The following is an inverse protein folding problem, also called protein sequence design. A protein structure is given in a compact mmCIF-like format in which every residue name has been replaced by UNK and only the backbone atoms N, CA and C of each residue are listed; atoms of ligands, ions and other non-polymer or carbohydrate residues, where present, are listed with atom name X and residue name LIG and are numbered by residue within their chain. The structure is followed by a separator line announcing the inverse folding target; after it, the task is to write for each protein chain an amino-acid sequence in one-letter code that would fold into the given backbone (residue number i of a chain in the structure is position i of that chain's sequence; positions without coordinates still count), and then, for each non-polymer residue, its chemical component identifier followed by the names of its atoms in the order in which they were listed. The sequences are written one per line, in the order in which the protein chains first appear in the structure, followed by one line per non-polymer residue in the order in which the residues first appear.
data_IF_477835644417
#
_entry.id   IF_477835644417
#
_cell.length_a   1.000
_cell.length_b   1.000
_cell.length_c   1.000
_cell.angle_alpha   90.00
_cell.angle_beta   90.00
_cell.angle_gamma   90.00
#
_symmetry.space_group_name_H-M   'P 1'
#
loop_
_entity.id
_entity.type
_entity.pdbx_description
1 polymer ?
#
# COMPACT_ATOMS: atom_id res chain seq x y z
N UNK A 1 15.98 26.89 6.97
CA UNK A 1 14.79 26.13 7.73
C UNK A 1 14.61 25.30 6.95
N UNK A 2 14.09 23.64 7.06
CA UNK A 2 13.36 23.10 6.16
C UNK A 2 12.29 22.99 6.29
N UNK A 3 11.76 23.17 5.23
CA UNK A 3 10.22 23.51 5.10
C UNK A 3 9.25 22.39 5.66
N UNK A 4 8.54 22.38 7.14
CA UNK A 4 8.07 20.79 7.62
C UNK A 4 6.83 21.03 6.49
N UNK A 5 6.60 19.77 6.55
CA UNK A 5 5.60 19.31 5.58
C UNK A 5 4.64 19.76 6.42
N UNK A 6 2.88 20.26 6.16
CA UNK A 6 1.84 20.24 6.45
C UNK A 6 0.89 18.78 7.10
N UNK A 7 0.52 18.86 8.19
CA UNK A 7 -0.42 17.58 8.51
C UNK A 7 -1.69 17.66 8.01
N UNK A 8 -2.52 16.21 7.98
CA UNK A 8 -3.66 16.17 7.33
C UNK A 8 -4.61 15.27 8.47
N UNK A 9 -5.83 15.35 9.08
CA UNK A 9 -6.59 14.38 9.40
C UNK A 9 -7.28 13.60 8.18
N UNK A 10 -7.39 12.40 8.20
CA UNK A 10 -8.49 11.78 7.15
C UNK A 10 -9.20 10.65 8.63
N UNK A 11 -10.37 10.91 7.92
CA UNK A 11 -11.47 10.50 8.48
C UNK A 11 -11.56 10.39 9.69
N UNK A 12 -11.54 9.39 10.59
CA UNK A 12 -11.62 9.42 12.07
C UNK A 12 -10.34 9.87 12.93
N UNK A 13 -8.99 10.58 12.35
CA UNK A 13 -8.41 10.79 13.07
C UNK A 13 -6.84 9.86 12.48
N UNK A 14 -7.34 9.27 11.09
CA UNK A 14 -5.81 9.30 10.62
C UNK A 14 -4.72 10.52 10.26
N UNK A 15 -3.69 10.75 11.36
CA UNK A 15 -3.10 11.98 11.08
C UNK A 15 -1.86 11.39 9.67
N UNK A 16 -1.73 11.98 8.65
CA UNK A 16 -0.85 12.31 7.70
C UNK A 16 -0.11 13.27 7.50
N UNK A 17 0.83 13.69 6.04
CA UNK A 17 1.33 13.96 5.70
C UNK A 17 0.71 14.96 4.86
N UNK A 18 1.01 16.00 4.47
CA UNK A 18 -0.21 16.84 3.40
C UNK A 18 -0.01 16.58 1.99
N UNK A 19 1.43 16.03 2.06
CA UNK A 19 1.92 14.97 0.60
C UNK A 19 1.90 13.64 1.17
N UNK A 20 1.73 12.82 0.20
CA UNK A 20 1.70 11.36 0.38
C UNK A 20 2.57 10.87 -1.05
N UNK A 21 3.62 10.01 -0.97
CA UNK A 21 4.31 9.38 -1.95
C UNK A 21 3.30 7.82 -1.99
N UNK A 22 3.19 8.43 -3.94
CA UNK A 22 2.60 7.03 -4.98
C UNK A 22 3.56 6.13 -5.36
N UNK A 23 3.96 4.40 -4.62
CA UNK A 23 4.86 4.15 -4.71
C UNK A 23 5.00 3.49 -6.70
N UNK A 24 4.07 3.37 -7.01
CA UNK A 24 3.84 2.47 -8.56
C UNK A 24 4.78 2.82 -9.63
N UNK A 25 5.26 3.80 -9.91
CA UNK A 25 6.12 4.14 -10.19
C UNK A 25 7.55 3.75 -10.08
N UNK A 26 8.23 3.41 -9.08
CA UNK A 26 9.01 2.76 -8.98
C UNK A 26 9.58 1.43 -9.35
N UNK A 27 8.55 0.25 -9.74
CA UNK A 27 8.25 -1.34 -9.91
C UNK A 27 7.37 -1.42 -10.84
N UNK A 28 7.08 -0.07 -11.38
CA UNK A 28 5.28 -1.24 -12.39
C UNK A 28 5.11 -0.27 -13.90
N UNK A 29 4.93 0.80 -13.43
CA UNK A 29 4.53 2.03 -13.84
C UNK A 29 5.28 3.18 -14.79
N UNK A 30 4.54 3.62 -15.63
CA UNK A 30 6.17 4.86 -16.14
C UNK A 30 7.97 4.14 -16.66
N UNK A 31 8.76 4.57 -16.04
CA UNK A 31 9.98 3.88 -16.60
C UNK A 31 10.20 3.44 -14.83
N UNK A 32 10.91 2.26 -14.94
CA UNK A 32 11.00 1.06 -13.96
C UNK A 32 12.15 1.78 -13.30
N UNK A 33 12.58 1.72 -12.45
CA UNK A 33 13.64 2.63 -11.71
C UNK A 33 14.42 0.94 -11.14
N UNK A 34 15.87 1.23 -10.91
CA UNK A 34 16.22 0.05 -10.13
C UNK A 34 16.27 0.33 -8.48
N UNK A 35 15.67 -0.67 -8.15
CA UNK A 35 15.24 -1.21 -6.98
C UNK A 35 15.77 -0.19 -5.53
N UNK A 36 17.03 0.06 -6.00
CA UNK A 36 17.92 0.99 -4.99
C UNK A 36 17.95 1.94 -5.40
N UNK A 37 17.46 2.54 -6.53
CA UNK A 37 16.72 3.87 -6.61
C UNK A 37 15.65 4.29 -6.07
N UNK A 38 14.50 3.55 -5.88
CA UNK A 38 13.03 3.37 -5.46
C UNK A 38 13.07 3.42 -4.21
N UNK A 39 14.13 2.37 -3.31
CA UNK A 39 14.61 3.21 -1.86
C UNK A 39 15.00 3.91 -1.35
N UNK A 40 15.82 4.70 -2.33
CA UNK A 40 16.72 6.10 -1.95
C UNK A 40 15.55 6.92 -2.17
N UNK A 41 14.47 7.27 -2.82
CA UNK A 41 13.09 7.67 -2.90
C UNK A 41 12.43 7.77 -1.97
N UNK A 42 12.10 6.97 -1.27
CA UNK A 42 11.34 6.47 -0.38
C UNK A 42 12.31 7.01 1.13
N UNK A 43 13.43 6.84 1.29
CA UNK A 43 14.25 7.11 1.66
C UNK A 43 13.84 8.81 1.99
N UNK A 44 14.37 9.57 0.93
CA UNK A 44 14.31 10.74 1.11
C UNK A 44 12.90 11.83 1.01
N UNK A 45 12.12 11.00 0.85
CA UNK A 45 10.63 11.62 1.08
C UNK A 45 10.21 11.07 2.67
N UNK A 46 11.26 10.48 3.12
CA UNK A 46 10.62 10.34 4.80
C UNK A 46 11.91 11.46 5.31
N UNK A 47 12.94 11.61 5.12
CA UNK A 47 13.92 12.71 5.85
C UNK A 47 13.08 14.13 5.36
N UNK A 48 12.41 13.96 4.09
CA UNK A 48 11.49 15.81 4.11
C UNK A 48 10.30 15.67 5.20
N UNK A 49 10.01 14.51 5.41
CA UNK A 49 8.81 14.54 6.59
C UNK A 49 7.76 13.75 5.90
N UNK A 50 7.52 13.01 4.49
CA UNK A 50 6.51 12.56 4.03
C UNK A 50 6.26 11.38 4.77
N UNK A 51 5.26 10.79 5.33
CA UNK A 51 5.01 10.12 6.18
C UNK A 51 3.78 9.39 5.54
N UNK A 52 3.36 9.37 4.59
CA UNK A 52 2.24 8.47 3.74
C UNK A 52 2.38 8.07 2.59
N UNK A 53 2.52 6.69 2.63
CA UNK A 53 2.93 6.09 1.92
C UNK A 53 2.02 5.06 0.93
N UNK A 54 1.68 4.92 -0.24
CA UNK A 54 0.79 3.92 -1.06
C UNK A 54 1.41 3.18 -2.16
N UNK A 55 0.85 1.85 -1.91
CA UNK A 55 1.53 0.64 -2.88
C UNK A 55 -0.27 0.07 -2.97
N UNK A 56 0.45 -1.31 -3.78
CA UNK A 56 -0.51 -2.10 -4.02
C UNK A 56 -0.12 -4.00 -4.36
N UNK A 57 -0.82 -4.46 -4.38
CA UNK A 57 -0.25 -5.94 -4.68
C UNK A 57 0.10 -5.67 -5.69
N UNK A 58 -0.66 -5.03 -6.60
CA UNK A 58 -0.62 -5.47 -8.53
C UNK A 58 0.87 -5.04 -8.74
N UNK A 59 1.09 -4.14 -8.23
CA UNK A 59 2.60 -3.07 -8.47
C UNK A 59 3.79 -3.81 -8.68
N UNK A 60 3.96 -4.29 -10.06
CA UNK A 60 4.84 -4.79 -10.47
C UNK A 60 5.08 -6.57 -10.10
N UNK A 61 4.08 -7.31 -10.61
CA UNK A 61 3.24 -7.64 -8.84
C UNK A 61 4.22 -7.90 -7.61
N UNK A 62 3.35 -7.86 -6.61
CA UNK A 62 3.61 -7.74 -5.50
C UNK A 62 5.61 -6.90 -5.41
N UNK A 63 6.08 -6.74 -6.10
CA UNK A 63 7.66 -6.43 -5.80
C UNK A 63 7.20 -4.89 -5.51
N UNK A 64 6.74 -3.95 -5.73
CA UNK A 64 6.54 -2.74 -5.19
C UNK A 64 6.49 -2.58 -3.43
N UNK A 65 5.41 -3.57 -2.92
CA UNK A 65 5.04 -3.77 -1.49
C UNK A 65 6.56 -4.47 -0.71
N UNK A 66 7.15 -5.37 -1.33
CA UNK A 66 9.04 -5.67 -1.07
C UNK A 66 9.14 -4.58 -0.83
N UNK A 67 9.40 -3.50 -2.10
CA UNK A 67 10.19 -2.46 -2.21
C UNK A 67 9.86 -1.90 -1.11
N UNK A 68 8.92 -1.39 -0.71
CA UNK A 68 8.50 -0.34 0.42
C UNK A 68 8.97 -1.06 2.02
N UNK A 69 8.57 -1.90 1.86
CA UNK A 69 9.07 -2.77 3.37
C UNK A 69 10.26 -2.97 3.59
N UNK A 70 11.12 -2.97 2.63
CA UNK A 70 13.19 -2.97 2.26
C UNK A 70 13.11 -1.29 2.82
N UNK A 71 12.73 -0.42 2.42
CA UNK A 71 13.04 0.92 2.70
C UNK A 71 12.59 1.31 3.75
N UNK A 72 11.73 1.41 4.51
CA UNK A 72 11.25 1.20 5.55
C UNK A 72 11.72 0.59 6.94
N UNK A 73 12.33 -0.39 6.68
CA UNK A 73 12.79 -1.38 7.47
C UNK A 73 13.62 -0.40 8.69
N UNK A 74 13.32 -0.66 10.20
CA UNK A 74 13.50 0.17 10.86
C UNK A 74 13.22 1.62 11.13
N UNK A 75 12.41 2.29 10.55
CA UNK A 75 11.42 3.62 10.32
C UNK A 75 10.31 3.37 10.45
N UNK A 76 9.26 2.26 10.65
CA UNK A 76 7.76 1.93 10.23
C UNK A 76 7.19 3.06 11.30
N UNK A 77 7.89 3.63 12.40
CA UNK A 77 6.76 4.32 13.43
C UNK A 77 6.79 5.88 12.69
N UNK A 78 5.36 6.34 13.12
CA UNK A 78 5.06 7.15 12.40
C UNK A 78 4.66 7.39 11.01
N UNK A 79 5.04 6.14 10.09
CA UNK A 79 4.52 6.30 9.05
C UNK A 79 3.50 5.24 8.91
N UNK A 80 2.35 6.22 7.78
CA UNK A 80 1.16 5.62 7.49
C UNK A 80 1.62 5.14 6.24
N UNK A 81 0.98 3.74 6.25
CA UNK A 81 1.08 2.63 4.79
C UNK A 81 0.09 2.09 4.34
N UNK A 82 -0.43 2.61 2.98
CA UNK A 82 -1.98 2.43 2.26
C UNK A 82 -1.27 1.04 1.34
N UNK A 83 -1.67 0.09 1.46
CA UNK A 83 -1.83 -1.06 0.28
C UNK A 83 -3.25 -1.40 -0.34
N UNK A 84 -3.70 -2.25 -1.21
CA UNK A 84 -4.67 -2.66 -1.87
C UNK A 84 -5.08 -3.85 -1.77
N UNK A 85 -6.30 -4.20 -2.26
CA UNK A 85 -6.57 -5.85 -2.75
C UNK A 85 -7.55 -6.03 -3.73
N UNK A 86 -7.85 -6.51 -4.57
CA UNK A 86 -9.20 -6.92 -5.05
C UNK A 86 -8.59 -7.23 -6.84
N UNK A 87 -7.60 -7.34 -7.42
CA UNK A 87 -7.51 -7.85 -8.47
C UNK A 87 -6.72 -9.50 -8.14
N UNK A 88 -7.17 -10.24 -9.27
CA UNK A 88 -7.15 -12.15 -8.88
C UNK A 88 -5.88 -12.12 -9.97
N UNK A 89 -4.70 -12.32 -9.25
CA UNK A 89 -3.14 -12.53 -9.63
C UNK A 89 -2.99 -14.10 -9.86
N UNK A 90 -2.79 -14.86 -11.01
CA UNK A 90 -2.29 -15.80 -11.31
C UNK A 90 -0.94 -15.75 -11.96
N UNK A 91 0.17 -16.70 -11.51
CA UNK A 91 1.29 -16.32 -12.03
C UNK A 91 2.46 -15.21 -12.63
N UNK A 92 1.07 -13.99 -11.45
CA UNK A 92 2.13 -12.77 -12.05
C UNK A 92 1.98 -12.05 -12.55
N UNK A 93 0.13 -12.29 -13.31
CA UNK A 93 -0.19 -11.57 -14.38
C UNK A 93 -1.89 -11.38 -13.60
N UNK A 94 -2.45 -10.28 -13.72
CA UNK A 94 -3.71 -9.76 -14.39
C UNK A 94 -4.68 -10.50 -14.51
N UNK A 95 -5.45 -11.47 -13.91
CA UNK A 95 -6.84 -12.26 -14.92
C UNK A 95 -7.89 -12.02 -14.23
N UNK A 96 -8.06 -10.34 -13.50
CA UNK A 96 -9.55 -10.07 -13.60
C UNK A 96 -9.87 -9.44 -12.07
N UNK A 97 -10.77 -9.38 -11.30
CA UNK A 97 -10.84 -9.21 -10.04
C UNK A 97 -11.48 -10.07 -9.02
N UNK A 98 -11.17 -9.82 -8.44
CA UNK A 98 -11.58 -11.18 -6.78
C UNK A 98 -11.53 -9.86 -5.43
N UNK A 99 -12.83 -9.49 -5.23
CA UNK A 99 -12.84 -9.12 -3.84
C UNK A 99 -13.92 -9.89 -2.54
N UNK A 100 -13.68 -11.24 -2.95
CA UNK A 100 -14.06 -11.71 -1.72
C UNK A 100 -13.24 -11.89 -0.56
N UNK A 101 -14.81 -12.32 0.28
CA UNK A 101 -13.73 -12.41 1.78
C UNK A 101 -12.71 -12.94 1.86
N UNK A 102 -12.93 -14.31 1.09
CA UNK A 102 -11.47 -15.15 1.18
C UNK A 102 -10.22 -14.65 0.42
N UNK A 103 -10.64 -14.26 -0.34
CA UNK A 103 -9.48 -13.19 -1.03
C UNK A 103 -8.56 -12.41 -0.17
N UNK A 104 -9.60 -11.60 0.37
CA UNK A 104 -9.28 -10.16 0.86
C UNK A 104 -8.47 -10.15 2.35
N UNK A 105 -8.67 -11.71 3.27
CA UNK A 105 -8.14 -12.05 3.86
C UNK A 105 -6.70 -12.64 3.56
N UNK A 106 -6.55 -13.27 2.27
CA UNK A 106 -5.55 -14.27 2.43
C UNK A 106 -4.23 -12.76 1.58
N UNK A 107 -5.15 -11.73 0.88
CA UNK A 107 -4.07 -10.32 0.20
C UNK A 107 -3.90 -9.96 1.73
N UNK A 108 -4.58 -9.34 2.41
CA UNK A 108 -3.85 -8.96 3.68
C UNK A 108 -3.02 -9.22 4.27
N UNK A 109 -2.79 -10.45 4.20
CA UNK A 109 -1.79 -11.32 5.42
C UNK A 109 -0.71 -11.69 4.42
N UNK A 110 -1.10 -11.46 3.19
CA UNK A 110 0.51 -11.87 2.25
C UNK A 110 0.55 -10.47 2.54
N UNK A 111 0.28 -9.26 2.54
CA UNK A 111 1.21 -7.87 2.18
C UNK A 111 1.61 -7.48 3.39
N UNK A 112 1.19 -8.22 4.52
CA UNK A 112 2.02 -7.90 5.56
C UNK A 112 3.09 -8.60 5.33
N UNK A 113 3.13 -9.73 5.07
CA UNK A 113 4.56 -10.48 5.10
C UNK A 113 5.15 -9.38 3.91
N UNK A 114 4.46 -9.44 2.78
CA UNK A 114 5.80 -8.18 1.93
C UNK A 114 6.08 -7.45 2.36
N UNK A 115 5.23 -6.46 3.32
CA UNK A 115 5.98 -5.44 3.44
C UNK A 115 6.31 -5.38 4.73
N UNK A 116 6.54 -6.23 5.51
CA UNK A 116 6.98 -6.99 6.80
C UNK A 116 7.17 -5.82 7.58
N UNK A 117 5.73 -5.78 7.93
CA UNK A 117 4.96 -5.00 8.97
C UNK A 117 4.01 -5.58 9.99
N UNK A 118 3.63 -5.50 11.05
CA UNK A 118 2.56 -6.29 11.78
C UNK A 118 1.28 -5.42 11.22
N UNK A 119 0.93 -3.85 10.92
CA UNK A 119 -0.26 -3.87 10.73
C UNK A 119 -0.35 -2.60 9.32
N UNK A 120 -1.31 -2.44 8.42
CA UNK A 120 -1.96 -2.06 7.64
C UNK A 120 -2.41 -0.44 8.02
N UNK A 121 -1.76 0.60 7.75
CA UNK A 121 -2.71 1.41 8.24
C UNK A 121 -4.12 1.79 7.78
N UNK A 122 -3.84 1.57 6.57
CA UNK A 122 -5.00 2.25 5.32
C UNK A 122 -5.07 0.94 4.38
N UNK A 123 -6.23 0.20 4.22
CA UNK A 123 -6.46 -1.15 3.44
C UNK A 123 -7.37 -0.75 2.14
N UNK A 124 -7.75 -0.52 1.00
CA UNK A 124 -8.42 0.12 -0.51
C UNK A 124 -8.87 -1.55 -0.71
N UNK A 125 -9.96 -1.34 -1.11
CA UNK A 125 -10.28 -2.40 -2.38
C UNK A 125 -10.06 -1.52 -3.82
N UNK A 126 -9.55 -2.16 -4.51
CA UNK A 126 -8.47 -1.37 -5.55
C UNK A 126 -9.51 -1.21 -7.02
N UNK A 127 -10.78 -2.09 -7.20
CA UNK A 127 -11.38 -2.31 -8.25
C UNK A 127 -12.27 -2.82 -7.25
N UNK A 128 -13.85 -2.36 -7.96
CA UNK A 128 -14.93 -2.92 -7.70
C UNK A 128 -14.93 -3.92 -8.58
N UNK A 129 -15.48 -5.14 -7.58
CA UNK A 129 -16.03 -6.60 -8.44
C UNK A 129 -17.20 -6.41 -8.39
N UNK A 130 -17.53 -6.69 -9.82
CA UNK A 130 -19.35 -7.04 -9.85
C UNK A 130 -19.73 -8.06 -9.16
N UNK A 131 -18.93 -9.03 -9.43
CA UNK A 131 -19.49 -10.90 -9.07
C UNK A 131 -19.72 -10.88 -7.45
N UNK A 132 -19.03 -9.55 -6.52
CA UNK A 132 -19.58 -10.25 -5.24
C UNK A 132 -19.89 -8.63 -4.42
N UNK A 133 -20.83 -8.65 -3.81
CA UNK A 133 -21.91 -7.73 -3.05
C UNK A 133 -20.64 -6.77 -2.31
N UNK A 134 -20.90 -5.20 -2.66
CA UNK A 134 -20.14 -4.66 -1.87
C UNK A 134 -20.03 -4.57 -0.29
N UNK A 135 -21.44 -4.76 0.11
CA UNK A 135 -21.25 -5.22 1.74
C UNK A 135 -20.75 -6.58 2.20
N UNK A 136 -20.76 -7.33 1.45
CA UNK A 136 -19.67 -8.55 1.78
C UNK A 136 -17.98 -7.80 1.76
N UNK A 137 -17.94 -7.36 0.80
CA UNK A 137 -16.64 -7.23 0.86
C UNK A 137 -16.01 -6.13 2.27
N UNK A 138 -17.00 -5.06 2.51
CA UNK A 138 -16.79 -4.15 3.44
C UNK A 138 -16.74 -5.11 4.72
N UNK A 139 -18.37 -5.93 4.65
CA UNK A 139 -18.14 -6.42 6.40
C UNK A 139 -16.72 -7.56 6.47
N UNK A 140 -15.95 -8.15 5.43
CA UNK A 140 -14.69 -8.68 5.60
C UNK A 140 -13.51 -7.92 6.04
N UNK A 141 -13.73 -6.74 5.54
CA UNK A 141 -12.53 -5.49 5.97
C UNK A 141 -12.79 -5.06 7.10
N UNK A 142 -14.25 -5.09 7.69
CA UNK A 142 -14.65 -4.70 9.39
C UNK A 142 -13.70 -5.81 10.10
N UNK A 143 -13.88 -6.79 9.69
CA UNK A 143 -13.74 -7.85 10.37
C UNK A 143 -11.65 -7.87 10.61
N UNK A 144 -11.11 -7.44 9.72
CA UNK A 144 -9.83 -7.29 10.15
C UNK A 144 -9.09 -6.11 11.07
N UNK A 145 -10.04 -5.48 11.54
CA UNK A 145 -9.77 -4.36 12.13
C UNK A 145 -9.41 -4.48 13.76
#
# INVERSE_FOLDING_TARGET
MPQTIAHRKLGQGLEVSALGLGCMGMSWAYTPTESNEGEAVIARAIELGVTFFDTAEIYGPFENEKLLGRAIRGKRDGLVIATKFGFKLENGKNVGVDSSPANLKRVCDEALGRLGIESIDLFYQHRVDPNVPIEETVGAMAELK
#
